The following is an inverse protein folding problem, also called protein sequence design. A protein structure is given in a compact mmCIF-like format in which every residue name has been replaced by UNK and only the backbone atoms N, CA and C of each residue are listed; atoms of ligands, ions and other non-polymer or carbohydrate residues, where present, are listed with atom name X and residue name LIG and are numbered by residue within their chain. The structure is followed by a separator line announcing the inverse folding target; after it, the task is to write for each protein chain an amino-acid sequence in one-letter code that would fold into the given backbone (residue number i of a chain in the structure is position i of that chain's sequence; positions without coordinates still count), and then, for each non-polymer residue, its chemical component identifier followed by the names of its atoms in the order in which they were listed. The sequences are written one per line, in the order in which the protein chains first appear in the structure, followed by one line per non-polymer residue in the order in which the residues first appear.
data_IF_036238878946
#
_entry.id   IF_036238878946
#
_cell.length_a   1.000
_cell.length_b   1.000
_cell.length_c   1.000
_cell.angle_alpha   90.00
_cell.angle_beta   90.00
_cell.angle_gamma   90.00
#
_symmetry.space_group_name_H-M   'P 1'
#
loop_
_entity.id
_entity.type
_entity.pdbx_description
1 polymer ?
#
# COMPACT_ATOMS: atom_id res chain seq x y z
N UNK A 1 -1.56 6.15 -16.77
CA UNK A 1 -1.98 5.75 -15.57
C UNK A 1 -1.82 4.35 -15.35
N UNK A 2 -0.75 4.19 -15.26
CA UNK A 2 -1.00 2.50 -15.06
C UNK A 2 -0.28 1.69 -13.58
N UNK A 3 0.87 2.84 -12.31
CA UNK A 3 1.52 2.51 -11.33
C UNK A 3 0.62 2.11 -9.99
N UNK A 4 -0.54 2.91 -9.47
CA UNK A 4 -1.27 2.80 -8.58
C UNK A 4 -1.79 1.58 -8.78
N UNK A 5 -2.62 1.19 -9.80
CA UNK A 5 -3.46 0.05 -9.99
C UNK A 5 -2.59 -1.28 -9.80
N UNK A 6 -0.90 -1.34 -9.87
CA UNK A 6 -0.31 -2.33 -9.46
C UNK A 6 -0.24 -2.83 -8.36
N UNK A 7 0.34 -1.31 -7.57
CA UNK A 7 0.40 -1.76 -6.31
C UNK A 7 -0.75 -1.78 -5.79
N UNK A 8 -1.91 -1.75 -5.66
CA UNK A 8 -3.43 -1.68 -4.77
C UNK A 8 -3.81 -2.87 -5.37
N UNK A 9 -3.67 -3.23 -6.68
CA UNK A 9 -4.11 -5.06 -7.17
C UNK A 9 -2.91 -6.06 -7.14
N UNK A 10 -1.29 -5.64 -7.06
CA UNK A 10 -0.98 -6.71 -7.16
C UNK A 10 -1.39 -7.96 -5.90
N UNK A 11 -1.54 -9.15 -7.17
CA UNK A 11 -1.76 -10.22 -5.92
C UNK A 11 -0.62 -11.31 -5.17
N UNK A 12 0.70 -10.37 -5.21
CA UNK A 12 2.00 -11.42 -4.64
C UNK A 12 2.52 -9.92 -3.22
N UNK A 13 2.70 -10.48 -1.99
CA UNK A 13 2.79 -9.83 -0.90
C UNK A 13 4.54 -9.72 -1.14
N UNK A 14 4.72 -11.12 -2.19
CA UNK A 14 6.15 -11.51 -1.75
C UNK A 14 7.15 -10.20 -2.99
N UNK A 15 6.13 -9.86 -4.35
CA UNK A 15 6.69 -8.97 -4.97
C UNK A 15 6.62 -7.43 -4.62
N UNK A 16 5.88 -7.16 -3.59
CA UNK A 16 5.62 -5.66 -3.21
C UNK A 16 6.81 -5.22 -3.03
N UNK A 17 7.74 -5.63 -1.92
CA UNK A 17 9.28 -4.82 -1.44
C UNK A 17 10.29 -4.60 -3.00
N UNK A 18 10.32 -5.46 -4.27
CA UNK A 18 10.70 -4.85 -5.08
C UNK A 18 10.38 -4.25 -6.02
N UNK A 19 8.77 -4.15 -6.13
CA UNK A 19 7.76 -3.02 -6.69
C UNK A 19 8.57 -1.73 -6.08
N UNK A 20 7.92 -1.54 -4.38
CA UNK A 20 8.34 -0.82 -4.24
C UNK A 20 9.95 0.21 -4.28
N UNK A 21 10.96 -0.92 -4.17
CA UNK A 21 12.22 -0.56 -4.72
C UNK A 21 12.12 0.03 -6.45
N UNK A 22 11.63 -0.71 -7.22
CA UNK A 22 11.69 -0.87 -8.60
C UNK A 22 11.38 0.79 -9.12
N UNK A 23 10.52 0.97 -8.35
CA UNK A 23 9.60 2.59 -8.65
C UNK A 23 9.85 3.67 -7.75
N UNK A 24 11.17 3.46 -6.32
CA UNK A 24 11.33 4.45 -5.47
C UNK A 24 10.76 5.22 -4.54
N UNK A 25 10.03 4.13 -4.19
CA UNK A 25 8.42 3.98 -3.07
C UNK A 25 8.64 4.36 -1.69
N UNK A 26 8.92 5.03 -1.42
CA UNK A 26 9.56 4.88 0.40
C UNK A 26 8.33 4.87 1.04
N UNK A 27 6.93 5.69 0.99
CA UNK A 27 6.00 5.73 1.83
C UNK A 27 4.41 5.16 0.99
N UNK A 28 3.31 4.83 1.62
CA UNK A 28 2.69 4.24 0.68
C UNK A 28 1.21 4.72 2.01
N UNK A 29 0.42 5.60 1.61
CA UNK A 29 -0.56 6.28 2.04
C UNK A 29 -1.81 5.46 2.14
N UNK A 30 -2.52 5.63 2.86
CA UNK A 30 -3.95 4.70 2.70
C UNK A 30 -4.63 5.45 3.70
N UNK A 31 -5.81 6.02 2.81
CA UNK A 31 -7.25 6.85 3.56
C UNK A 31 -8.29 7.16 3.29
N UNK A 32 -9.26 7.62 3.49
CA UNK A 32 -10.69 6.78 2.79
C UNK A 32 -11.13 7.09 1.74
N UNK A 33 -10.66 8.45 1.28
CA UNK A 33 -10.49 8.47 -0.39
C UNK A 33 -9.87 7.60 -1.48
N UNK A 34 -8.67 7.27 -0.61
CA UNK A 34 -8.01 5.98 -1.89
C UNK A 34 -9.02 4.73 -1.60
N UNK A 35 -9.40 4.33 -0.60
CA UNK A 35 -10.04 3.31 0.01
C UNK A 35 -11.35 3.12 -1.17
N UNK A 36 -11.91 4.47 -1.29
CA UNK A 36 -13.17 4.74 -1.75
C UNK A 36 -13.16 4.52 -3.32
N UNK A 37 -11.91 5.09 -4.05
CA UNK A 37 -11.43 5.18 -5.28
C UNK A 37 -10.87 3.96 -5.52
N UNK A 38 -10.12 3.29 -4.52
CA UNK A 38 -9.29 2.09 -5.40
C UNK A 38 -9.97 1.01 -4.97
N UNK A 39 -10.79 0.80 -4.31
CA UNK A 39 -11.14 -0.24 -3.31
C UNK A 39 -10.81 -1.48 -2.73
N UNK A 40 -10.11 -0.55 -2.17
CA UNK A 40 -8.76 -1.08 -1.12
C UNK A 40 -9.51 -2.03 -0.39
N UNK A 41 -9.53 -3.07 -0.75
CA UNK A 41 -10.15 -4.16 0.46
C UNK A 41 -9.27 -4.67 1.83
N UNK A 42 -10.09 -4.90 2.80
CA UNK A 42 -9.14 -5.29 4.03
C UNK A 42 -7.87 -6.46 3.62
N UNK A 43 -8.33 -7.27 2.78
CA UNK A 43 -6.78 -8.43 2.62
C UNK A 43 -5.93 -7.54 1.90
N UNK A 44 -5.75 -6.84 0.95
CA UNK A 44 -4.65 -6.06 0.66
C UNK A 44 -4.21 -4.98 1.53
N UNK A 45 -4.69 -4.36 2.28
CA UNK A 45 -4.45 -3.88 3.20
C UNK A 45 -3.91 -4.70 4.15
N UNK A 46 -4.34 -5.36 4.79
CA UNK A 46 -3.16 -6.55 5.26
C UNK A 46 -1.72 -7.10 5.03
N UNK A 47 -2.02 -6.84 3.66
CA UNK A 47 -0.90 -7.57 3.25
C UNK A 47 0.48 -6.64 2.58
N UNK A 48 -0.10 -4.88 2.90
CA UNK A 48 0.46 -3.98 2.98
C UNK A 48 1.33 -3.59 4.30
N UNK A 49 0.57 -4.18 5.60
CA UNK A 49 0.82 -4.67 6.86
C UNK A 49 1.85 -5.91 7.19
N UNK A 50 1.96 -6.17 6.09
CA UNK A 50 2.70 -6.97 5.74
C UNK A 50 4.24 -6.95 5.54
N UNK A 51 4.30 -6.32 4.61
CA UNK A 51 5.22 -6.25 4.10
C UNK A 51 5.78 -4.61 4.15
N UNK A 52 5.08 -3.86 4.63
CA UNK A 52 5.76 -2.39 4.97
C UNK A 52 5.44 -2.08 6.59
N UNK A 53 6.41 -1.01 7.02
CA UNK A 53 6.34 -0.85 8.38
C UNK A 53 5.07 0.15 8.51
N UNK A 54 4.45 0.13 9.83
CA UNK A 54 3.48 1.02 10.00
C UNK A 54 3.75 2.37 10.76
N UNK A 55 3.89 3.26 9.80
CA UNK A 55 4.75 4.79 10.56
C UNK A 55 3.90 5.64 11.13
N UNK A 56 2.42 5.64 11.08
CA UNK A 56 1.20 6.52 11.40
C UNK A 56 0.24 5.72 10.75
N UNK A 57 -1.20 5.93 12.28
CA UNK A 57 -2.16 5.04 11.92
C UNK A 57 -3.16 6.82 13.40
N UNK A 58 -4.23 7.38 12.62
CA UNK A 58 -5.12 8.15 12.59
C UNK A 58 -5.92 8.22 11.89
N UNK A 59 -6.99 7.52 12.75
CA UNK A 59 -8.98 7.68 12.18
C UNK A 59 -9.05 6.68 11.29
N UNK A 60 -9.13 6.95 9.66
CA UNK A 60 -9.12 6.25 8.81
C UNK A 60 -8.27 6.38 7.63
N UNK A 61 -6.98 6.88 8.49
CA UNK A 61 -5.42 7.45 7.93
C UNK A 61 -4.30 6.40 8.45
N UNK A 62 -3.92 5.79 7.01
CA UNK A 62 -2.94 4.65 7.65
C UNK A 62 -1.73 5.23 6.56
N UNK A 63 -0.39 5.30 7.03
CA UNK A 63 0.98 5.32 6.27
C UNK A 63 1.90 4.62 6.53
N UNK A 64 2.43 3.89 5.70
CA UNK A 64 3.57 2.76 5.53
C UNK A 64 4.46 3.46 5.10
N UNK A 65 5.49 2.62 6.01
CA UNK A 65 7.30 2.93 4.88
C UNK A 65 7.61 1.95 4.75
N UNK A 66 8.34 1.86 3.45
CA UNK A 66 9.06 0.74 2.66
C UNK A 66 10.32 0.89 4.07
N UNK A 67 10.89 -1.02 3.81
CA UNK A 67 11.33 -1.48 4.76
C UNK A 67 12.86 -1.11 4.27
#
# INVERSE_FOLDING_TARGET
MEALDAIYRSPDPARLPDLLREWGIDYVYVGPSERSQYSISPPAEARLAQAMDLVFDQGDVRIYRAR
#
